data_IF_382385734933
#
_entry.id   IF_382385734933
#
_cell.length_a   1.000
_cell.length_b   1.000
_cell.length_c   1.000
_cell.angle_alpha   90.00
_cell.angle_beta   90.00
_cell.angle_gamma   90.00
#
_symmetry.space_group_name_H-M   'P 1'
#
loop_
_entity.id
_entity.type
_entity.pdbx_description
1 polymer ?
#
# COMPACT_ATOMS: atom_id res chain seq x y z
N UNK A 1 -1.28 -4.08 7.61
CA UNK A 1 -1.97 -5.06 6.94
C UNK A 1 -3.39 -5.05 7.65
N UNK A 2 -4.35 -4.78 7.10
CA UNK A 2 -5.88 -4.66 6.80
C UNK A 2 -6.82 -5.68 6.96
N UNK A 3 -5.94 -6.55 6.68
CA UNK A 3 -7.06 -8.46 7.00
C UNK A 3 -6.26 -9.69 7.24
N UNK A 4 -6.95 -10.32 7.73
CA UNK A 4 -6.45 -12.11 7.23
C UNK A 4 -5.34 -12.60 6.44
N UNK A 5 -3.97 -12.95 6.55
CA UNK A 5 -3.38 -13.72 5.67
C UNK A 5 -3.70 -14.40 5.06
N UNK A 6 -3.54 -15.15 3.90
CA UNK A 6 -4.60 -16.64 3.37
C UNK A 6 -3.48 -17.51 3.68
N UNK A 7 -3.48 -18.32 4.60
CA UNK A 7 -2.52 -19.25 5.61
C UNK A 7 -2.48 -20.88 4.39
N UNK A 8 -3.61 -20.81 3.49
CA UNK A 8 -3.54 -21.77 2.71
C UNK A 8 -2.49 -21.56 1.39
N UNK A 9 -2.22 -20.73 1.38
CA UNK A 9 -1.18 -19.96 0.19
C UNK A 9 0.37 -20.29 1.52
N UNK A 10 1.14 -20.69 0.85
CA UNK A 10 2.70 -20.73 1.15
C UNK A 10 3.37 -19.29 1.45
N UNK A 11 3.26 -18.56 -0.20
CA UNK A 11 3.48 -17.44 0.35
C UNK A 11 3.25 -16.60 1.13
N UNK A 12 1.66 -16.59 1.02
CA UNK A 12 1.16 -15.45 1.50
C UNK A 12 1.20 -15.46 3.44
N UNK A 13 1.67 -17.16 3.65
CA UNK A 13 1.87 -17.46 5.35
C UNK A 13 3.38 -16.78 5.51
N UNK A 14 3.72 -17.20 4.64
CA UNK A 14 5.61 -16.77 4.45
C UNK A 14 5.56 -15.10 4.66
N UNK A 15 4.82 -14.87 4.40
CA UNK A 15 4.60 -13.06 4.49
C UNK A 15 4.08 -12.88 5.66
N UNK A 16 3.27 -13.26 6.51
CA UNK A 16 2.39 -13.42 7.71
C UNK A 16 3.75 -13.42 8.90
N UNK A 17 4.41 -14.45 8.51
CA UNK A 17 5.72 -15.03 9.38
C UNK A 17 6.77 -13.79 9.18
N UNK A 18 7.15 -13.19 8.53
CA UNK A 18 7.91 -12.00 8.65
C UNK A 18 7.62 -10.72 9.08
N UNK A 19 6.03 -10.46 8.48
CA UNK A 19 5.41 -9.44 9.47
C UNK A 19 5.41 -9.74 10.96
N UNK A 20 4.85 -10.56 11.47
CA UNK A 20 5.36 -10.98 13.11
C UNK A 20 6.62 -10.43 13.26
N UNK A 21 7.61 -11.03 12.85
CA UNK A 21 8.93 -10.89 13.05
C UNK A 21 9.38 -9.66 12.75
N UNK A 22 9.13 -8.27 11.97
CA UNK A 22 9.27 -6.91 12.11
C UNK A 22 8.50 -6.51 12.92
N UNK A 23 7.08 -6.99 13.49
CA UNK A 23 6.36 -6.23 14.55
C UNK A 23 6.98 -6.64 15.84
N UNK A 24 7.94 -7.35 16.15
CA UNK A 24 8.90 -7.98 17.25
C UNK A 24 9.96 -7.24 17.13
N UNK A 25 10.53 -7.03 16.12
CA UNK A 25 11.61 -6.26 16.20
C UNK A 25 11.51 -4.67 15.95
N UNK A 26 10.56 -4.35 15.36
CA UNK A 26 9.96 -2.77 15.13
C UNK A 26 8.81 -2.13 15.86
N UNK A 27 8.71 -2.56 17.20
CA UNK A 27 7.34 -2.58 17.79
C UNK A 27 6.88 -1.08 17.88
N UNK A 28 7.58 -0.01 17.79
CA UNK A 28 7.31 1.76 17.68
C UNK A 28 7.49 1.67 16.26
N UNK A 29 7.54 1.38 15.05
CA UNK A 29 7.50 1.42 14.12
C UNK A 29 6.54 0.81 13.31
N UNK A 30 6.43 -0.51 13.48
CA UNK A 30 5.87 -1.38 12.57
C UNK A 30 4.92 -2.62 13.65
N UNK A 31 3.36 -2.38 13.15
CA UNK A 31 2.43 -3.16 13.23
C UNK A 31 1.94 -3.78 12.32
N UNK A 32 1.65 -5.02 12.39
CA UNK A 32 0.62 -5.90 12.07
C UNK A 32 -0.33 -6.99 13.00
N UNK A 33 -1.87 -7.35 12.37
CA UNK A 33 -2.43 -7.87 12.74
C UNK A 33 -2.62 -9.55 11.54
N UNK A 34 -1.74 -10.37 11.27
CA UNK A 34 -2.40 -11.06 9.96
C UNK A 34 -3.21 -11.84 10.14
N UNK A 35 -3.47 -11.99 11.30
CA UNK A 35 -4.91 -13.15 11.59
C UNK A 35 -5.91 -12.66 11.99
N UNK A 36 -6.06 -11.08 11.69
CA UNK A 36 -6.93 -9.79 12.03
C UNK A 36 -7.71 -9.57 11.34
N UNK A 37 -8.98 -9.22 10.95
CA UNK A 37 -9.53 -7.99 10.30
C UNK A 37 -9.59 -6.75 11.19
N UNK A 38 -9.40 -5.52 10.47
CA UNK A 38 -9.66 -4.84 11.37
C UNK A 38 -10.81 -4.08 11.21
N UNK A 39 -11.71 -3.92 12.10
CA UNK A 39 -12.66 -3.50 12.37
C UNK A 39 -12.93 -1.98 12.75
N UNK A 40 -11.69 -1.12 12.37
CA UNK A 40 -11.71 0.46 11.91
C UNK A 40 -11.00 0.03 10.42
N UNK A 41 -10.99 -0.68 9.96
CA UNK A 41 -10.12 -0.18 8.75
C UNK A 41 -10.34 1.36 7.61
N UNK A 42 -11.83 1.56 7.88
CA UNK A 42 -11.72 3.15 7.17
C UNK A 42 -11.30 4.60 8.17
N UNK A 43 -10.67 4.29 9.57
CA UNK A 43 -10.10 5.03 9.78
C UNK A 43 -8.29 4.94 9.70
N UNK A 44 -7.99 3.76 9.66
CA UNK A 44 -6.43 3.72 8.82
C UNK A 44 -6.28 4.04 7.83
N UNK A 45 -7.31 4.19 6.84
CA UNK A 45 -7.41 4.44 4.92
C UNK A 45 -7.80 6.12 5.20
N UNK A 46 -8.16 6.45 5.98
CA UNK A 46 -8.09 8.31 6.51
C UNK A 46 -6.92 8.66 7.23
N UNK A 47 -6.33 7.64 7.93
CA UNK A 47 -5.58 8.33 9.43
C UNK A 47 -4.02 8.03 8.73
N UNK A 48 -4.11 7.80 7.32
CA UNK A 48 -2.63 6.98 6.59
C UNK A 48 -1.96 8.80 6.02
N UNK A 49 -0.84 8.32 5.84
CA UNK A 49 -0.26 9.58 4.98
C UNK A 49 -0.42 9.28 3.67
N UNK A 50 0.07 7.70 3.34
CA UNK A 50 0.15 6.57 1.70
C UNK A 50 -0.51 5.59 2.32
N UNK A 51 -1.35 5.03 1.12
CA UNK A 51 -1.87 3.52 1.27
C UNK A 51 -1.10 2.99 0.33
N UNK A 52 -0.71 1.28 0.73
CA UNK A 52 0.18 0.53 -0.32
C UNK A 52 -0.69 -0.42 -0.37
N UNK A 53 -0.58 -0.77 -2.07
CA UNK A 53 -1.40 -1.70 -2.80
C UNK A 53 -0.53 -2.41 -3.64
N UNK A 54 0.95 -3.06 -3.59
CA UNK A 54 1.73 -3.90 -4.14
C UNK A 54 0.86 -5.04 -4.66
N UNK A 55 0.00 -5.39 -4.97
CA UNK A 55 -0.74 -6.17 -5.32
C UNK A 55 -0.60 -6.93 -6.73
N UNK A 56 0.35 -8.41 -6.86
CA UNK A 56 0.36 -8.19 -8.08
C UNK A 56 -0.62 -8.52 -9.28
N UNK A 57 -1.77 -8.66 -9.20
CA UNK A 57 -3.33 -8.63 -9.80
C UNK A 57 -4.23 -8.39 -9.40
N UNK A 58 -4.76 -7.33 -9.16
CA UNK A 58 -6.12 -6.57 -8.65
C UNK A 58 -6.85 -6.35 -9.97
N UNK A 59 -8.04 -6.77 -10.21
CA UNK A 59 -9.16 -6.85 -11.49
C UNK A 59 -9.42 -5.36 -11.68
N UNK A 60 -10.50 -5.25 -10.15
CA UNK A 60 -11.05 -3.49 -10.26
C UNK A 60 -10.02 -2.80 -9.16
N UNK A 61 -10.03 -3.62 -8.04
CA UNK A 61 -9.45 -3.03 -6.51
C UNK A 61 -10.67 -2.15 -5.91
N UNK A 62 -10.91 -2.20 -4.77
CA UNK A 62 -11.78 -1.52 -4.20
C UNK A 62 -11.00 -0.34 -2.90
N UNK A 63 -10.22 -1.11 -2.79
CA UNK A 63 -9.31 -0.38 -1.32
C UNK A 63 -8.81 1.17 -1.52
N UNK A 64 -8.14 0.82 -3.35
CA UNK A 64 -7.55 2.03 -3.27
C UNK A 64 -8.53 3.45 -3.48
N UNK A 65 -9.92 3.32 -3.42
CA UNK A 65 -11.26 3.68 -3.71
C UNK A 65 -11.40 4.52 -2.16
N UNK A 66 -11.57 3.36 -1.72
CA UNK A 66 -11.37 3.84 0.03
C UNK A 66 -10.39 4.88 0.50
N UNK A 67 -8.71 4.43 0.25
CA UNK A 67 -7.64 5.82 0.61
C UNK A 67 -8.01 6.60 -0.27
N UNK A 68 -8.87 6.80 -1.58
CA UNK A 68 -9.36 8.02 -2.03
C UNK A 68 -9.69 9.39 -1.84
N UNK A 69 -10.82 8.32 -0.86
CA UNK A 69 -12.23 8.74 -0.53
C UNK A 69 -11.49 9.66 0.94
N UNK A 70 -10.61 8.80 1.79
CA UNK A 70 -10.20 9.63 2.74
C UNK A 70 -9.25 10.90 2.65
N UNK A 71 -8.75 10.77 1.17
CA UNK A 71 -8.10 11.75 1.07
C UNK A 71 -6.28 11.12 1.16
N UNK A 72 -6.18 9.95 1.00
CA UNK A 72 -5.28 9.45 1.02
C UNK A 72 -4.53 8.54 -0.27
N UNK A 73 -3.29 9.01 -0.95
CA UNK A 73 -2.73 8.72 -1.94
C UNK A 73 -2.16 7.32 -1.57
N UNK A 74 -1.78 6.49 -3.02
CA UNK A 74 -1.80 5.42 -2.80
C UNK A 74 -0.52 5.16 -4.02
N UNK A 75 0.22 3.79 -3.55
CA UNK A 75 1.55 4.13 -4.12
C UNK A 75 1.33 2.18 -4.31
N UNK A 76 1.33 2.10 -5.62
CA UNK A 76 0.54 0.68 -6.42
C UNK A 76 1.24 0.03 -7.46
N UNK A 77 1.57 -1.08 -7.33
CA UNK A 77 1.80 -2.11 -8.82
C UNK A 77 0.70 -1.89 -10.04
N UNK A 78 1.40 -1.44 -10.72
CA UNK A 78 0.45 -0.67 -11.81
C UNK A 78 0.21 -1.75 -13.01
N UNK A 79 -1.36 -2.63 -12.42
CA UNK A 79 -1.85 -3.43 -12.83
C UNK A 79 -3.40 -3.52 -12.46
N UNK A 80 -4.17 -4.14 -13.43
CA UNK A 80 -5.44 -4.28 -13.57
C UNK A 80 -6.40 -2.88 -13.03
N UNK A 81 -7.32 -2.69 -12.57
CA UNK A 81 -7.99 -1.49 -11.99
C UNK A 81 -7.43 -0.24 -11.38
N UNK A 82 -5.72 -0.62 -10.91
CA UNK A 82 -4.97 -0.19 -10.69
C UNK A 82 -4.14 0.96 -11.43
N UNK A 83 -4.26 0.02 -12.56
CA UNK A 83 -3.66 0.87 -13.87
C UNK A 83 -4.37 2.04 -13.95
N UNK A 84 -5.77 1.94 -13.86
CA UNK A 84 -6.67 2.51 -14.53
C UNK A 84 -7.00 3.93 -13.26
N UNK A 85 -7.17 3.32 -12.40
CA UNK A 85 -7.46 4.55 -10.82
C UNK A 85 -6.58 4.96 -10.52
N UNK A 86 -4.77 4.58 -10.54
CA UNK A 86 -3.92 5.29 -9.56
C UNK A 86 -3.13 6.26 -10.67
N UNK A 87 -3.09 7.24 -10.64
CA UNK A 87 -2.62 8.58 -11.62
C UNK A 87 -1.23 8.87 -11.06
N UNK A 88 -0.14 8.96 -11.67
CA UNK A 88 1.55 9.58 -11.17
C UNK A 88 1.28 10.35 -10.54
N UNK A 89 1.90 10.62 -9.56
CA UNK A 89 1.80 12.47 -9.12
C UNK A 89 2.61 13.08 -10.14
N UNK A 90 2.17 14.27 -10.97
CA UNK A 90 3.27 15.19 -11.63
C UNK A 90 3.55 16.34 -10.72
N UNK A 91 4.33 16.92 -10.97
CA UNK A 91 5.29 17.93 -9.72
C UNK A 91 4.52 19.23 -10.82
N UNK A 92 4.49 19.45 -12.35
CA UNK A 92 4.44 20.57 -12.69
C UNK A 92 3.07 20.68 -12.90
N UNK A 93 2.20 19.92 -12.96
CA UNK A 93 1.02 20.11 -12.75
C UNK A 93 0.29 19.95 -11.09
N UNK A 94 1.08 19.38 -9.96
CA UNK A 94 0.85 19.43 -8.77
C UNK A 94 -0.90 18.22 -8.78
N UNK A 95 -0.73 17.47 -9.62
CA UNK A 95 -1.80 16.37 -10.09
C UNK A 95 -1.66 14.90 -10.09
N UNK A 96 -2.30 14.20 -9.50
CA UNK A 96 -1.85 12.86 -9.82
C UNK A 96 -2.82 12.53 -8.05
N UNK A 97 -3.15 11.47 -8.25
CA UNK A 97 -3.70 10.77 -6.99
C UNK A 97 -2.82 9.49 -6.04
N UNK A 98 -1.07 9.03 -7.19
CA UNK A 98 -0.44 8.20 -5.99
C UNK A 98 1.16 8.42 -7.25
N UNK A 99 1.66 6.82 -6.68
CA UNK A 99 2.45 6.18 -7.26
C UNK A 99 2.48 5.64 -7.71
N UNK A 100 2.92 5.01 -8.70
CA UNK A 100 3.06 3.73 -9.75
C UNK A 100 4.59 2.55 -9.92
N UNK A 101 4.46 1.85 -9.46
CA UNK A 101 5.64 1.07 -10.43
C UNK A 101 5.54 0.36 -11.24
N UNK A 102 5.91 -0.41 -12.29
CA UNK A 102 5.93 -0.85 -13.32
C UNK A 102 6.08 -2.57 -13.53
N UNK A 103 7.78 -2.42 -12.57
CA UNK A 103 7.77 -4.02 -12.46
C UNK A 103 7.43 -4.86 -10.65
N UNK A 104 6.94 -5.92 -10.87
CA UNK A 104 6.70 -6.49 -9.84
C UNK A 104 7.85 -6.93 -8.82
N UNK A 105 8.87 -5.99 -8.50
CA UNK A 105 9.78 -6.18 -7.21
C UNK A 105 9.89 -5.26 -6.46
N UNK A 106 10.61 -5.92 -5.67
CA UNK A 106 11.13 -4.77 -4.18
C UNK A 106 11.74 -3.84 -4.81
N UNK A 107 12.47 -3.60 -5.25
CA UNK A 107 13.17 -2.72 -6.19
C UNK A 107 12.69 -1.22 -6.35
N UNK A 108 11.56 -1.96 -7.70
CA UNK A 108 10.53 -0.80 -8.02
C UNK A 108 9.37 -0.08 -6.99
N UNK A 109 8.88 -1.63 -5.96
CA UNK A 109 8.17 -0.83 -5.08
C UNK A 109 8.99 0.33 -3.99
N UNK A 110 10.09 0.08 -3.81
CA UNK A 110 11.06 1.14 -2.86
C UNK A 110 11.21 2.11 -3.37
N UNK A 111 11.72 2.37 -4.93
CA UNK A 111 11.62 3.25 -5.64
C UNK A 111 10.42 4.48 -6.05
N UNK A 112 8.97 3.35 -5.61
CA UNK A 112 8.44 4.14 -5.80
C UNK A 112 7.88 4.69 -4.46
N UNK A 113 8.22 3.54 -2.84
CA UNK A 113 8.27 4.33 -1.83
C UNK A 113 8.89 5.78 -1.58
N UNK A 114 10.40 5.79 -2.30
CA UNK A 114 11.19 6.84 -1.63
C UNK A 114 10.63 8.06 -2.59
N UNK A 115 9.87 7.90 -3.89
CA UNK A 115 9.66 8.97 -4.81
C UNK A 115 8.17 9.82 -3.71
N UNK A 116 7.32 8.41 -3.39
CA UNK A 116 6.49 9.54 -2.42
C UNK A 116 7.20 9.96 -1.35
N UNK A 117 7.92 9.44 -0.56
CA UNK A 117 8.67 10.37 0.72
C UNK A 117 9.02 11.79 0.23
N UNK A 118 9.62 11.74 -0.82
CA UNK A 118 10.47 12.51 -1.47
C UNK A 118 8.86 14.25 -1.66
N UNK A 119 8.31 13.43 -2.26
CA UNK A 119 7.34 14.15 -2.46
C UNK A 119 6.42 14.97 -1.29
N UNK A 120 6.49 14.21 -0.15
CA UNK A 120 5.55 14.78 1.26
C UNK A 120 6.62 15.62 2.29
N UNK A 121 7.93 15.23 2.00
CA UNK A 121 8.51 16.11 2.51
C UNK A 121 9.15 17.34 2.05
N UNK A 122 8.77 18.11 0.58
CA UNK A 122 8.92 18.51 -0.26
C UNK A 122 7.67 19.66 -0.39
N UNK A 123 6.31 18.66 0.24
CA UNK A 123 5.35 20.11 0.34
C UNK A 123 5.00 20.23 1.59
#
# INVERSE_FOLDING_TARGET
MGGPAQHGDGYAGGCAHRMWDLKNKFPNCFWAAPDEFFTDGSLVNRGADFGLMPSAFEPGGIVQHEFFVGGTPVIAFKTGGLKDSVHEFNWETEQGSGFTFECHNSGDLRAAMERALGTFRNK
#
